data_IF_605425396830
#
_entry.id   IF_605425396830
#
_cell.length_a   1.000
_cell.length_b   1.000
_cell.length_c   1.000
_cell.angle_alpha   90.00
_cell.angle_beta   90.00
_cell.angle_gamma   90.00
#
_symmetry.space_group_name_H-M   'P 1'
#
loop_
_entity.id
_entity.type
_entity.pdbx_description
1 polymer ?
#
# COMPACT_ATOMS: atom_id res chain seq x y z
N UNK A 1 -8.18 -15.27 18.25
CA UNK A 1 -9.06 -15.02 17.08
C UNK A 1 -9.53 -16.24 16.02
N UNK A 2 -10.37 -16.68 15.39
CA UNK A 2 -10.81 -18.05 14.79
C UNK A 2 -10.07 -17.45 13.39
N UNK A 3 -9.63 -18.62 12.71
CA UNK A 3 -9.59 -19.00 11.21
C UNK A 3 -10.93 -18.88 10.77
N UNK A 4 -11.07 -18.37 9.65
CA UNK A 4 -11.91 -19.17 8.42
C UNK A 4 -11.50 -19.74 7.37
N UNK A 5 -9.84 -20.26 7.32
CA UNK A 5 -9.41 -20.75 6.13
C UNK A 5 -8.54 -21.88 6.40
N UNK A 6 -7.84 -22.87 5.67
CA UNK A 6 -6.66 -23.91 5.84
C UNK A 6 -5.60 -23.45 5.65
N UNK A 7 -4.51 -23.38 7.05
CA UNK A 7 -3.11 -23.31 6.48
C UNK A 7 -2.62 -24.59 5.98
N UNK A 8 -1.84 -24.35 5.29
CA UNK A 8 -1.33 -25.51 4.55
C UNK A 8 0.30 -25.53 4.84
N UNK A 9 0.93 -26.54 5.23
CA UNK A 9 2.32 -26.90 5.62
C UNK A 9 3.28 -27.20 4.08
N UNK A 10 3.60 -26.06 3.52
CA UNK A 10 4.21 -26.51 2.30
C UNK A 10 3.95 -24.86 1.58
N UNK A 11 4.67 -24.41 0.53
CA UNK A 11 4.80 -23.79 -0.77
C UNK A 11 3.56 -24.04 -1.65
N UNK A 12 2.88 -23.06 -2.14
CA UNK A 12 2.02 -23.44 -3.23
C UNK A 12 2.59 -22.96 -4.37
N UNK A 13 2.38 -23.94 -5.39
CA UNK A 13 2.98 -24.11 -6.97
C UNK A 13 3.85 -22.96 -7.53
N UNK A 14 3.01 -21.81 -7.83
CA UNK A 14 2.68 -20.00 -8.08
C UNK A 14 3.69 -19.28 -6.79
N UNK A 15 4.59 -20.09 -5.69
CA UNK A 15 4.92 -18.98 -5.10
C UNK A 15 5.67 -17.79 -5.33
N UNK A 16 6.50 -18.14 -6.58
CA UNK A 16 7.44 -16.97 -6.87
C UNK A 16 6.55 -15.52 -7.67
N UNK A 17 5.18 -16.21 -8.23
CA UNK A 17 4.31 -15.33 -8.59
C UNK A 17 4.12 -14.69 -7.59
N UNK A 18 3.63 -14.89 -6.50
CA UNK A 18 3.10 -14.45 -5.24
C UNK A 18 4.01 -13.40 -4.40
N UNK A 19 5.53 -13.95 -4.33
CA UNK A 19 6.17 -13.06 -4.14
C UNK A 19 6.26 -11.52 -4.97
N UNK A 20 6.01 -11.87 -6.20
CA UNK A 20 6.15 -10.62 -6.85
C UNK A 20 5.10 -9.80 -6.87
N UNK A 21 4.18 -10.29 -6.43
CA UNK A 21 2.84 -9.55 -6.72
C UNK A 21 2.81 -8.92 -5.11
N UNK A 22 3.40 -9.51 -4.24
CA UNK A 22 3.62 -8.50 -2.59
C UNK A 22 4.87 -7.69 -2.87
N UNK A 23 5.35 -7.53 -3.69
CA UNK A 23 6.83 -6.74 -4.04
C UNK A 23 6.34 -5.60 -5.13
N UNK A 24 4.63 -5.31 -5.68
CA UNK A 24 4.43 -4.76 -6.75
C UNK A 24 4.16 -3.26 -5.76
N UNK A 25 4.87 -2.39 -7.10
CA UNK A 25 5.35 -0.84 -5.89
C UNK A 25 4.05 0.33 -6.15
N UNK A 26 3.47 0.10 -7.29
CA UNK A 26 1.96 0.77 -7.65
C UNK A 26 0.69 0.24 -7.85
N UNK A 27 0.78 -0.71 -6.74
CA UNK A 27 0.02 -1.60 -7.18
C UNK A 27 -0.59 -2.25 -5.52
N UNK A 28 -0.87 -1.55 -4.72
CA UNK A 28 -1.40 -2.32 -3.31
C UNK A 28 -2.55 -3.46 -3.73
N UNK A 29 -3.50 -3.17 -4.20
CA UNK A 29 -4.25 -4.92 -4.51
C UNK A 29 -3.72 -5.59 -4.85
N UNK A 30 -2.66 -5.39 -5.56
CA UNK A 30 -1.94 -6.70 -6.06
C UNK A 30 -1.32 -7.01 -4.64
N UNK A 31 -0.52 -6.33 -3.78
CA UNK A 31 -0.05 -6.79 -2.41
C UNK A 31 -0.78 -7.31 -1.46
N UNK A 32 -1.88 -6.47 -1.53
CA UNK A 32 -3.11 -7.39 -0.62
C UNK A 32 -3.74 -8.81 -0.98
N UNK A 33 -4.02 -8.86 -2.13
CA UNK A 33 -3.86 -10.03 -3.13
C UNK A 33 -2.78 -10.83 -2.72
N UNK A 34 -1.66 -10.48 -2.87
CA UNK A 34 -0.47 -11.65 -2.43
C UNK A 34 -0.42 -12.11 -0.74
N UNK A 35 -1.18 -11.29 0.06
CA UNK A 35 -1.44 -11.57 1.34
C UNK A 35 -2.22 -12.67 1.86
N UNK A 36 -3.40 -11.75 0.73
CA UNK A 36 -4.68 -13.29 1.06
C UNK A 36 -4.44 -14.42 0.90
N UNK A 37 -3.34 -14.74 -0.45
CA UNK A 37 -3.38 -16.00 -0.51
C UNK A 37 -2.10 -16.91 0.12
N UNK A 38 -0.98 -15.87 0.28
CA UNK A 38 0.03 -16.16 1.08
C UNK A 38 -0.46 -16.57 2.29
N UNK A 39 -1.31 -16.35 3.20
CA UNK A 39 -1.57 -16.52 4.16
C UNK A 39 -2.13 -17.86 4.26
N UNK A 40 -2.30 -18.51 3.60
CA UNK A 40 -3.11 -19.77 3.55
C UNK A 40 -1.98 -21.09 2.87
N UNK A 41 -0.82 -21.06 3.26
CA UNK A 41 0.54 -21.39 2.74
C UNK A 41 1.56 -21.41 4.01
N UNK A 42 1.77 -22.00 4.73
CA UNK A 42 2.54 -21.99 5.73
C UNK A 42 4.65 -22.61 4.95
N UNK A 43 4.97 -21.41 4.73
CA UNK A 43 6.61 -22.02 4.45
C UNK A 43 7.88 -20.59 4.22
N UNK A 44 8.92 -21.33 4.38
CA UNK A 44 9.28 -19.31 4.72
C UNK A 44 9.44 -18.38 3.88
N UNK A 45 9.38 -18.34 2.54
CA UNK A 45 8.58 -17.79 1.55
C UNK A 45 7.53 -16.78 2.02
N UNK A 46 6.40 -17.53 2.43
CA UNK A 46 5.54 -16.56 3.04
C UNK A 46 5.43 -16.12 4.42
N UNK A 47 6.11 -16.40 5.22
CA UNK A 47 6.96 -16.05 6.32
C UNK A 47 7.44 -14.85 6.36
N UNK A 48 8.64 -14.93 5.22
CA UNK A 48 9.40 -13.63 4.92
C UNK A 48 8.46 -12.12 4.78
N UNK A 49 7.91 -12.79 3.14
CA UNK A 49 7.04 -11.92 2.89
C UNK A 49 5.69 -10.74 3.55
N UNK A 50 5.14 -12.14 4.35
CA UNK A 50 4.18 -11.81 5.79
C UNK A 50 3.98 -11.06 6.70
N UNK A 51 5.79 -11.01 7.01
CA UNK A 51 6.77 -10.46 8.46
C UNK A 51 6.90 -9.07 7.95
N UNK A 52 7.69 -8.71 6.71
CA UNK A 52 7.76 -7.87 5.58
C UNK A 52 7.01 -6.68 5.55
N UNK A 53 5.81 -7.24 4.83
CA UNK A 53 4.59 -6.30 4.65
C UNK A 53 3.85 -5.66 5.80
N UNK A 54 3.63 -7.03 7.14
CA UNK A 54 3.33 -6.41 8.48
C UNK A 54 3.84 -5.21 8.86
N UNK A 55 5.16 -4.82 8.60
CA UNK A 55 6.10 -4.11 9.39
C UNK A 55 6.57 -2.85 8.46
N UNK A 56 6.65 -3.15 7.25
CA UNK A 56 7.28 -1.83 5.99
C UNK A 56 6.12 -1.56 5.49
N UNK A 57 4.59 -1.89 5.02
CA UNK A 57 3.76 -1.61 4.13
C UNK A 57 3.52 -0.49 4.20
N UNK A 58 3.30 0.28 3.35
CA UNK A 58 2.77 2.20 4.15
C UNK A 58 1.16 1.94 4.01
N UNK A 59 0.42 0.91 3.05
CA UNK A 59 -0.95 1.41 2.86
C UNK A 59 -1.24 0.31 4.37
N UNK A 60 -2.22 0.91 5.20
CA UNK A 60 -2.51 0.23 6.53
C UNK A 60 -3.03 -0.70 6.15
N UNK A 61 -4.16 -1.18 5.03
CA UNK A 61 -4.51 -2.24 5.09
C UNK A 61 -4.33 -3.22 4.56
N UNK A 62 -2.53 -3.32 3.65
CA UNK A 62 -1.93 -4.22 3.51
C UNK A 62 -1.10 -4.37 4.73
N UNK A 63 -0.65 -3.41 5.59
CA UNK A 63 -0.01 -3.98 6.84
C UNK A 63 -1.01 -4.61 8.00
N UNK A 64 -1.89 -4.55 8.29
CA UNK A 64 -3.11 -5.09 8.63
C UNK A 64 -3.41 -6.36 8.48
N UNK A 65 -3.90 -6.76 6.97
CA UNK A 65 -3.68 -8.16 6.63
C UNK A 65 -2.69 -9.11 6.96
N UNK A 66 -1.50 -8.15 6.67
CA UNK A 66 0.03 -9.44 6.65
C UNK A 66 0.06 -9.33 8.14
N UNK A 67 -0.11 -8.82 9.09
CA UNK A 67 -0.19 -8.83 10.51
C UNK A 67 -0.62 -9.51 11.00
N UNK A 68 -2.61 -9.93 10.46
CA UNK A 68 -2.92 -11.13 10.78
C UNK A 68 -2.74 -12.00 10.61
N UNK A 69 -2.01 -12.32 9.13
CA UNK A 69 -1.49 -13.70 8.80
C UNK A 69 -0.56 -14.12 9.20
N UNK A 70 0.72 -13.47 9.63
CA UNK A 70 1.75 -13.53 10.56
C UNK A 70 1.34 -13.95 12.09
N UNK A 71 0.12 -13.29 12.74
CA UNK A 71 -0.51 -13.84 13.45
C UNK A 71 -0.74 -15.48 13.77
N UNK A 72 -1.54 -15.33 12.63
CA UNK A 72 -1.96 -16.86 12.47
C UNK A 72 -0.67 -18.36 12.57
N UNK A 73 -0.13 -17.34 11.88
CA UNK A 73 1.32 -18.87 11.60
C UNK A 73 2.28 -18.43 12.50
N UNK A 74 1.99 -17.96 13.63
CA UNK A 74 3.25 -17.51 15.09
C UNK A 74 3.90 -17.69 14.60
N UNK A 75 3.89 -16.26 13.86
CA UNK A 75 5.51 -15.46 13.22
C UNK A 75 6.07 -14.84 14.41
N UNK A 76 7.16 -14.58 14.85
CA UNK A 76 8.10 -14.23 15.93
C UNK A 76 9.03 -13.51 15.20
N UNK A 77 9.72 -12.12 16.26
CA UNK A 77 10.79 -12.16 16.09
C UNK A 77 11.69 -11.26 17.11
N UNK A 78 12.89 -12.18 17.09
CA UNK A 78 13.09 -12.17 18.58
C UNK A 78 12.73 -12.97 19.31
N UNK A 79 12.39 -14.05 19.36
CA UNK A 79 11.59 -14.69 20.09
C UNK A 79 10.36 -13.95 20.81
N UNK A 80 9.93 -12.96 20.08
CA UNK A 80 8.47 -12.34 20.79
C UNK A 80 7.72 -11.88 19.59
N UNK A 81 6.46 -12.11 19.96
CA UNK A 81 5.66 -11.79 18.23
C UNK A 81 5.55 -10.19 17.78
N UNK A 82 4.98 -10.37 17.01
CA UNK A 82 5.05 -9.22 15.98
C UNK A 82 4.20 -8.18 16.40
N UNK A 83 4.23 -6.73 16.29
CA UNK A 83 3.13 -5.37 16.63
C UNK A 83 2.77 -5.28 15.71
N UNK A 84 1.40 -4.59 15.25
CA UNK A 84 1.17 -3.83 14.71
C UNK A 84 1.41 -2.68 15.09
N UNK A 85 2.37 -1.41 14.14
CA UNK A 85 2.80 -0.63 14.24
C UNK A 85 1.35 0.51 13.96
N UNK A 86 1.43 2.40 14.62
CA UNK A 86 0.98 2.69 14.74
C UNK A 86 0.27 3.24 13.27
N UNK A 87 -0.88 4.04 12.68
CA UNK A 87 -0.88 3.89 11.39
C UNK A 87 -0.45 5.75 11.04
N UNK A 88 0.48 4.92 10.00
CA UNK A 88 1.57 6.44 9.81
C UNK A 88 1.70 5.76 8.08
N UNK A 89 0.88 6.80 7.69
CA UNK A 89 0.82 7.54 5.88
C UNK A 89 2.69 7.68 5.39
N UNK A 90 3.38 7.93 6.68
CA UNK A 90 4.79 8.26 5.51
C UNK A 90 4.54 9.86 4.89
N UNK A 91 3.76 10.32 5.00
CA UNK A 91 3.95 11.42 4.15
C UNK A 91 3.01 12.99 5.52
N UNK A 92 3.95 14.12 5.02
CA UNK A 92 2.70 15.19 5.78
C UNK A 92 2.60 16.09 4.38
N UNK A 93 2.42 17.62 5.01
CA UNK A 93 1.82 18.16 4.19
C UNK A 93 2.63 18.88 2.99
N UNK A 94 4.16 18.98 3.56
CA UNK A 94 5.05 19.56 3.01
C UNK A 94 5.39 18.44 1.85
N UNK A 95 5.31 17.41 1.92
CA UNK A 95 5.70 16.36 0.78
C UNK A 95 4.30 15.88 -0.35
N UNK A 96 2.80 16.20 -0.02
CA UNK A 96 2.04 16.46 -1.14
C UNK A 96 2.25 17.76 -1.27
N UNK A 97 2.64 18.88 -0.61
CA UNK A 97 2.74 20.19 -1.58
C UNK A 97 3.69 20.20 -2.77
N UNK A 98 5.12 19.30 -2.27
CA UNK A 98 6.13 19.51 -3.37
C UNK A 98 5.52 18.54 -4.62
N UNK A 99 4.91 17.70 -4.31
CA UNK A 99 4.31 16.75 -5.32
C UNK A 99 3.20 17.45 -6.68
N UNK A 100 2.51 18.09 -5.63
CA UNK A 100 1.35 18.59 -6.55
C UNK A 100 1.63 19.99 -6.66
N UNK A 101 2.91 21.08 -6.78
CA UNK A 101 3.48 21.67 -7.40
C UNK A 101 3.82 21.39 -8.34
N UNK A 102 4.52 19.99 -8.36
CA UNK A 102 5.36 19.46 -9.70
C UNK A 102 4.60 19.57 -10.69
N UNK A 103 3.24 18.54 -10.11
CA UNK A 103 2.34 18.16 -11.50
C UNK A 103 1.51 19.36 -11.61
N UNK A 104 1.21 20.50 -11.03
CA UNK A 104 1.27 21.72 -11.84
C UNK A 104 1.16 22.31 -12.71
N UNK A 105 3.14 22.60 -12.38
CA UNK A 105 3.64 22.78 -12.96
C UNK A 105 3.81 22.45 -14.52
N UNK A 106 4.31 20.81 -14.55
CA UNK A 106 4.61 20.06 -15.69
C UNK A 106 2.91 19.80 -16.56
N UNK A 107 1.71 20.16 -15.73
CA UNK A 107 0.54 19.81 -16.78
C UNK A 107 0.09 20.95 -17.52
N UNK A 108 0.69 22.48 -17.39
CA UNK A 108 -0.10 23.37 -17.91
C UNK A 108 -1.33 23.26 -18.39
N UNK A 109 -1.97 23.19 -17.33
CA UNK A 109 -3.43 23.36 -17.62
C UNK A 109 -4.04 24.61 -16.99
N UNK A 110 -4.95 25.10 -17.81
CA UNK A 110 -5.66 26.54 -17.37
C UNK A 110 -6.86 26.19 -16.73
N UNK A 111 -7.45 25.28 -16.79
CA UNK A 111 -8.51 24.57 -15.91
C UNK A 111 -8.21 23.49 -15.26
N UNK A 112 -8.76 22.82 -13.66
CA UNK A 112 -8.51 22.21 -13.56
C UNK A 112 -9.23 20.60 -14.25
N UNK A 113 -8.13 19.44 -14.45
CA UNK A 113 -8.96 18.40 -15.36
C UNK A 113 -8.49 17.03 -14.61
N UNK A 114 -9.38 16.81 -13.89
CA UNK A 114 -9.09 15.66 -12.63
C UNK A 114 -8.62 14.45 -13.24
N UNK A 115 -8.65 13.48 -14.55
CA UNK A 115 -7.89 12.95 -15.19
C UNK A 115 -6.96 13.22 -15.57
N UNK A 116 -6.31 13.77 -15.94
CA UNK A 116 -4.91 14.72 -16.59
C UNK A 116 -4.60 14.43 -15.19
N UNK A 117 -4.70 15.19 -14.11
CA UNK A 117 -3.89 15.01 -12.75
C UNK A 117 -3.52 13.68 -12.43
N UNK A 118 -4.21 13.24 -12.41
CA UNK A 118 -4.24 11.79 -11.56
C UNK A 118 -3.24 10.81 -12.48
N UNK A 119 -3.04 10.92 -13.55
CA UNK A 119 -2.05 10.49 -14.53
C UNK A 119 -1.21 10.39 -14.32
N UNK A 120 -1.44 12.17 -14.23
CA UNK A 120 0.61 12.64 -13.53
C UNK A 120 0.50 12.18 -12.10
N UNK A 121 -0.24 12.26 -11.49
CA UNK A 121 0.49 11.73 -10.19
C UNK A 121 0.46 10.05 -9.94
N UNK A 122 -0.48 9.47 -10.48
CA UNK A 122 0.82 7.99 -10.85
C UNK A 122 1.79 7.94 -11.38
N UNK A 123 1.89 8.75 -11.99
CA UNK A 123 3.36 9.17 -13.37
C UNK A 123 4.59 9.36 -12.33
N UNK A 124 4.35 10.45 -11.27
CA UNK A 124 5.29 11.44 -10.67
C UNK A 124 5.75 10.39 -8.87
N UNK A 125 4.45 9.92 -8.65
CA UNK A 125 4.67 9.33 -7.32
C UNK A 125 3.69 8.13 -6.93
N UNK A 126 3.74 7.03 -7.54
CA UNK A 126 3.05 6.12 -7.55
C UNK A 126 2.69 5.54 -6.37
N UNK A 127 3.15 5.73 -5.23
CA UNK A 127 3.31 4.71 -4.08
C UNK A 127 2.88 5.82 -3.21
N UNK A 128 2.68 6.81 -3.35
CA UNK A 128 1.83 8.08 -2.68
C UNK A 128 0.37 7.57 -3.03
N UNK A 129 0.27 7.98 -4.69
CA UNK A 129 -1.12 7.40 -5.02
C UNK A 129 -2.04 6.28 -4.49
N UNK A 130 -1.29 5.29 -4.67
CA UNK A 130 -1.88 3.90 -3.80
C UNK A 130 -1.99 3.99 -2.57
N UNK A 131 -1.09 4.71 -1.46
CA UNK A 131 -1.46 5.11 -0.05
C UNK A 131 -2.64 6.26 0.31
N UNK A 132 -2.72 7.10 -0.74
CA UNK A 132 -3.87 8.11 -0.44
C UNK A 132 -4.98 7.84 -0.85
N UNK A 133 -5.24 7.23 -2.25
CA UNK A 133 -6.17 6.09 -2.76
C UNK A 133 -7.10 5.74 -1.58
N UNK A 134 -6.03 4.64 -1.01
CA UNK A 134 -6.73 4.05 0.02
C UNK A 134 -7.08 4.87 1.29
N UNK A 135 -6.33 6.16 1.84
CA UNK A 135 -6.74 6.90 2.55
C UNK A 135 -7.72 7.36 2.95
N UNK A 136 -7.99 7.53 1.35
CA UNK A 136 -9.13 9.09 1.63
C UNK A 136 -10.50 8.23 0.97
N UNK A 137 -10.61 7.13 -0.04
CA UNK A 137 -11.58 6.49 0.08
C UNK A 137 -12.26 7.31 -0.88
N UNK A 138 -13.52 7.06 -0.85
CA UNK A 138 -14.46 7.83 -1.68
C UNK A 138 -13.94 9.87 -1.80
N UNK A 139 -13.11 10.02 -1.14
CA UNK A 139 -13.15 11.14 -0.86
C UNK A 139 -11.74 11.58 -1.74
N UNK A 140 -11.14 10.74 -2.32
CA UNK A 140 -9.69 10.81 -2.52
C UNK A 140 -9.74 11.92 -4.17
N UNK A 141 -11.08 11.82 -4.85
CA UNK A 141 -10.75 13.21 -5.91
C UNK A 141 -11.25 14.59 -5.28
N UNK A 142 -11.86 14.25 -4.60
CA UNK A 142 -12.34 15.67 -4.13
C UNK A 142 -10.84 16.24 -3.44
N UNK A 143 -10.22 15.28 -2.29
CA UNK A 143 -8.96 15.82 -1.93
C UNK A 143 -7.70 15.87 -3.29
N UNK A 144 -8.09 15.33 -3.74
CA UNK A 144 -6.98 15.55 -4.80
C UNK A 144 -7.16 17.30 -5.56
N UNK A 145 -8.71 17.71 -5.93
CA UNK A 145 -8.77 18.87 -6.15
C UNK A 145 -8.46 20.12 -5.24
N UNK A 146 -8.92 19.91 -4.23
CA UNK A 146 -8.65 21.05 -3.24
C UNK A 146 -7.09 20.85 -3.28
N UNK A 147 -6.23 19.84 -3.04
CA UNK A 147 -4.80 19.78 -2.84
C UNK A 147 -4.05 20.60 -4.14
N UNK A 148 -4.74 20.01 -5.40
CA UNK A 148 -4.31 21.58 -6.70
C UNK A 148 -4.66 22.42 -6.67
N UNK A 149 -5.95 22.86 -6.43
CA UNK A 149 -6.20 24.49 -6.49
C UNK A 149 -6.23 25.13 -5.17
N UNK A 150 -5.37 24.37 -3.78
CA UNK A 150 -4.94 25.41 -2.73
C UNK A 150 -3.41 26.29 -3.10
N UNK A 151 -2.62 25.80 -4.01
CA UNK A 151 -1.20 25.58 -4.68
C UNK A 151 -1.22 27.25 -5.65
N UNK A 152 -0.30 27.75 -5.14
CA UNK A 152 -0.50 29.06 -6.21
C UNK A 152 -0.04 28.70 -7.75
N UNK A 153 -0.63 29.73 -8.63
CA UNK A 153 -0.49 29.89 -9.41
C UNK A 153 0.88 30.27 -10.36
N UNK A 154 1.82 29.23 -11.28
CA UNK A 154 2.87 30.60 -11.59
C UNK A 154 2.81 30.48 -13.19
#
# INVERSE_FOLDING_TARGET
>A
MAINYEIKQEAPGNIDDLVKMAGAKINWSKRLEAVNELKKWDCQKSRDVLTRLALHDKVYKVMEEAFRAAQALGIAKKGKPIYLGKKDIGYNSSDFKKIFSRIKRETYLEQFDLQIVLNKFIQVQPEMYDVMLYEKGNGFNIWIENMYNSLPRK
#
